data_IF_456655603065
#
_entry.id   IF_456655603065
#
_cell.length_a   1.000
_cell.length_b   1.000
_cell.length_c   1.000
_cell.angle_alpha   90.00
_cell.angle_beta   90.00
_cell.angle_gamma   90.00
#
_symmetry.space_group_name_H-M   'P 1'
#
loop_
_entity.id
_entity.type
_entity.pdbx_description
1 polymer ?
#
# COMPACT_ATOMS: atom_id res chain seq x y z
N UNK A 1 20.80 -19.38 -15.49
CA UNK A 1 21.02 -17.79 -15.73
C UNK A 1 19.74 -17.25 -15.30
N UNK A 2 19.34 -16.53 -16.83
CA UNK A 2 17.72 -15.57 -16.54
C UNK A 2 17.10 -15.56 -15.42
N UNK A 3 16.52 -17.11 -15.20
CA UNK A 3 15.79 -17.35 -14.38
C UNK A 3 15.94 -16.84 -12.74
N UNK A 4 17.36 -16.85 -12.29
CA UNK A 4 18.49 -16.25 -11.05
C UNK A 4 18.33 -14.52 -11.26
N UNK A 5 18.37 -14.34 -11.92
CA UNK A 5 18.60 -13.00 -12.50
C UNK A 5 16.75 -12.60 -12.03
N UNK A 6 16.02 -13.20 -12.92
CA UNK A 6 14.82 -12.40 -12.45
C UNK A 6 14.32 -12.50 -11.07
N UNK A 7 14.56 -13.68 -10.65
CA UNK A 7 14.27 -14.11 -9.39
C UNK A 7 15.36 -12.76 -8.27
N UNK A 8 16.53 -12.95 -8.44
CA UNK A 8 16.91 -11.78 -7.54
C UNK A 8 16.08 -10.59 -7.67
N UNK A 9 15.85 -9.99 -8.80
CA UNK A 9 15.11 -9.00 -8.85
C UNK A 9 14.02 -8.78 -7.92
N UNK A 10 12.84 -9.99 -8.44
CA UNK A 10 11.77 -9.79 -7.36
C UNK A 10 12.47 -9.77 -6.09
N UNK A 11 13.28 -10.16 -5.56
CA UNK A 11 13.76 -10.19 -4.31
C UNK A 11 14.06 -8.95 -3.66
N UNK A 12 14.74 -7.90 -4.84
CA UNK A 12 14.64 -6.68 -4.28
C UNK A 12 13.38 -6.19 -4.59
N UNK A 13 13.11 -5.98 -5.19
CA UNK A 13 11.29 -5.67 -5.22
C UNK A 13 10.56 -5.90 -4.16
N UNK A 14 10.91 -7.10 -3.74
CA UNK A 14 9.73 -7.75 -2.25
C UNK A 14 10.78 -7.00 -0.85
N UNK A 15 11.91 -7.18 -0.89
CA UNK A 15 12.54 -6.25 -0.13
C UNK A 15 12.49 -4.92 0.08
N UNK A 16 12.18 -4.06 -1.14
CA UNK A 16 11.44 -2.59 -0.87
C UNK A 16 10.13 -2.14 -0.22
N UNK A 17 9.58 -3.19 -0.78
CA UNK A 17 8.13 -3.38 -0.18
C UNK A 17 8.53 -3.73 1.14
N UNK A 18 8.71 -4.39 1.81
CA UNK A 18 9.09 -4.56 3.31
C UNK A 18 9.73 -3.31 4.39
N UNK A 19 10.74 -2.98 3.58
CA UNK A 19 11.73 -1.78 3.86
C UNK A 19 10.13 -0.44 3.75
N UNK A 20 9.37 0.08 2.57
CA UNK A 20 8.85 0.86 2.43
C UNK A 20 7.78 0.75 3.60
N UNK A 21 6.98 -0.31 4.22
CA UNK A 21 6.21 -0.66 5.58
C UNK A 21 6.72 -0.46 6.86
N UNK A 22 8.19 -0.31 6.07
CA UNK A 22 9.24 0.06 8.27
C UNK A 22 9.04 -1.13 8.35
N UNK A 23 9.09 -2.36 7.87
CA UNK A 23 9.80 -3.88 8.54
C UNK A 23 10.70 -4.03 9.89
N UNK A 24 10.83 -4.29 11.09
CA UNK A 24 11.56 -4.03 12.24
C UNK A 24 13.14 -4.34 11.92
N UNK A 25 13.11 -5.13 10.83
CA UNK A 25 15.12 -5.43 10.89
C UNK A 25 15.65 -4.90 9.28
N UNK A 26 14.90 -3.33 8.74
CA UNK A 26 14.73 -2.35 8.13
C UNK A 26 15.50 -1.43 8.67
N UNK A 27 14.83 -1.28 9.40
CA UNK A 27 14.86 0.62 10.26
C UNK A 27 16.27 1.29 10.33
N UNK A 28 17.59 0.08 10.72
CA UNK A 28 18.56 0.57 11.24
C UNK A 28 19.54 0.53 9.68
N UNK A 29 19.06 0.39 8.77
CA UNK A 29 19.70 -0.60 7.08
C UNK A 29 20.60 0.54 6.45
N UNK A 30 21.66 0.37 6.53
CA UNK A 30 22.77 1.47 5.78
C UNK A 30 22.60 1.77 4.09
N UNK A 31 23.38 2.35 3.24
CA UNK A 31 23.79 2.81 1.97
C UNK A 31 23.77 1.51 1.45
N UNK A 32 24.69 0.25 1.91
CA UNK A 32 25.04 -0.45 1.37
C UNK A 32 23.85 -1.62 0.68
N UNK A 33 22.81 -1.44 0.84
CA UNK A 33 21.67 -2.41 0.92
C UNK A 33 21.10 -1.52 -0.70
N UNK A 34 21.00 -0.41 -0.47
CA UNK A 34 20.71 0.26 -1.75
C UNK A 34 21.86 0.29 -3.12
N UNK A 35 23.04 -0.01 -2.55
CA UNK A 35 23.83 -0.36 -3.25
C UNK A 35 24.02 -1.91 -4.16
N UNK A 36 23.44 -2.89 -3.77
CA UNK A 36 23.18 -4.08 -3.70
C UNK A 36 21.70 -3.92 -4.98
N UNK A 37 21.02 -3.44 -4.40
CA UNK A 37 19.91 -3.15 -5.33
C UNK A 37 20.01 -2.44 -6.62
N UNK A 38 20.73 -1.81 -6.38
CA UNK A 38 21.10 -0.81 -8.02
C UNK A 38 22.01 -1.85 -8.59
N UNK A 39 22.85 -2.27 -8.40
CA UNK A 39 23.77 -3.25 -9.02
C UNK A 39 22.97 -4.76 -9.65
N UNK A 40 21.66 -5.26 -9.00
CA UNK A 40 21.21 -6.42 -8.89
C UNK A 40 20.10 -6.38 -10.53
N UNK A 41 19.29 -4.83 -10.09
CA UNK A 41 19.06 -4.26 -11.41
C UNK A 41 19.36 -3.91 -12.10
N UNK A 42 20.55 -3.36 -12.34
CA UNK A 42 21.58 -3.56 -13.16
C UNK A 42 21.72 -4.48 -14.09
N UNK A 43 22.29 -5.37 -13.29
CA UNK A 43 22.19 -6.87 -13.96
C UNK A 43 21.01 -7.40 -15.05
N UNK A 44 20.05 -7.07 -14.05
CA UNK A 44 18.80 -7.37 -14.59
C UNK A 44 17.88 -6.90 -15.60
N UNK A 45 18.56 -5.38 -15.73
CA UNK A 45 19.18 -4.39 -17.41
C UNK A 45 19.63 -5.26 -18.34
N UNK A 46 21.18 -5.53 -18.12
CA UNK A 46 21.59 -6.27 -18.99
C UNK A 46 21.02 -7.50 -19.67
N UNK A 47 20.60 -8.18 -19.01
CA UNK A 47 19.82 -9.69 -19.57
C UNK A 47 18.84 -9.52 -19.86
N UNK A 48 17.73 -8.40 -19.54
CA UNK A 48 16.23 -8.24 -20.10
C UNK A 48 15.94 -6.92 -21.14
N UNK A 49 17.35 -6.27 -21.21
CA UNK A 49 17.13 -5.02 -22.19
C UNK A 49 16.16 -5.01 -23.31
N UNK A 50 15.96 -6.34 -23.80
CA UNK A 50 14.80 -6.30 -24.85
C UNK A 50 13.59 -6.28 -24.82
N UNK A 51 13.17 -6.91 -23.36
CA UNK A 51 11.99 -6.58 -22.85
C UNK A 51 11.49 -5.46 -22.14
N UNK A 52 12.30 -4.58 -21.96
CA UNK A 52 11.90 -3.47 -21.22
C UNK A 52 11.27 -2.18 -22.38
N UNK A 53 9.99 -1.41 -21.93
CA UNK A 53 9.88 -0.23 -22.62
C UNK A 53 10.00 0.81 -22.07
N UNK A 54 10.73 1.18 -22.20
CA UNK A 54 11.61 2.59 -21.47
C UNK A 54 10.22 3.88 -22.28
N UNK A 55 10.66 3.24 -23.51
CA UNK A 55 10.17 4.33 -24.76
C UNK A 55 8.90 5.27 -24.10
N UNK A 56 7.78 3.68 -23.66
CA UNK A 56 6.34 3.88 -23.41
C UNK A 56 6.25 4.49 -21.90
N UNK A 57 7.28 4.26 -20.88
CA UNK A 57 7.07 4.58 -19.71
C UNK A 57 8.24 6.05 -19.39
N UNK A 58 8.62 6.39 -20.87
CA UNK A 58 9.42 8.00 -20.37
C UNK A 58 8.75 9.20 -19.24
N UNK A 59 7.85 9.23 -19.87
CA UNK A 59 6.77 10.16 -19.11
C UNK A 59 6.32 10.18 -17.53
N UNK A 60 6.07 9.48 -17.28
CA UNK A 60 5.60 8.66 -16.11
C UNK A 60 6.94 8.32 -14.80
N UNK A 61 7.78 8.16 -15.60
CA UNK A 61 9.08 8.30 -14.78
C UNK A 61 10.25 9.05 -14.66
N UNK A 62 9.67 10.54 -16.09
CA UNK A 62 10.20 11.52 -15.72
C UNK A 62 9.47 12.82 -14.72
N UNK A 63 8.23 12.20 -14.52
CA UNK A 63 7.28 13.20 -13.35
C UNK A 63 7.45 12.61 -12.09
N UNK A 64 8.30 11.27 -12.19
CA UNK A 64 8.08 10.14 -10.89
C UNK A 64 9.65 11.25 -10.28
N UNK A 65 10.59 11.06 -11.34
CA UNK A 65 12.15 11.61 -11.39
C UNK A 65 11.63 12.77 -10.27
N UNK A 66 11.11 13.69 -11.08
CA UNK A 66 10.98 15.39 -10.50
C UNK A 66 10.43 15.43 -9.73
N UNK A 67 9.08 14.64 -9.14
CA UNK A 67 8.31 14.32 -7.59
C UNK A 67 9.97 13.87 -6.42
N UNK A 68 10.62 13.07 -6.93
CA UNK A 68 11.49 12.47 -5.79
C UNK A 68 12.97 13.67 -5.64
N UNK A 69 13.08 14.43 -6.62
CA UNK A 69 13.96 15.12 -6.74
C UNK A 69 13.50 16.07 -5.78
N UNK A 70 12.22 16.76 -5.60
CA UNK A 70 11.83 17.44 -5.38
C UNK A 70 11.62 17.15 -3.78
N UNK A 71 11.28 16.03 -3.24
CA UNK A 71 11.22 15.37 -1.89
C UNK A 71 12.97 15.38 -1.08
N UNK A 72 13.94 15.41 -1.73
CA UNK A 72 15.47 15.02 -1.38
C UNK A 72 15.65 16.71 -1.35
N UNK A 73 15.53 17.27 -2.47
CA UNK A 73 16.51 18.74 -2.35
C UNK A 73 15.60 19.51 -1.10
N UNK A 74 14.80 19.39 -1.14
CA UNK A 74 13.95 20.49 0.49
C UNK A 74 15.57 19.60 1.65
N UNK A 75 16.07 18.88 1.77
CA UNK A 75 16.96 18.80 2.42
C UNK A 75 18.26 19.31 1.82
N UNK A 76 18.83 18.50 1.03
CA UNK A 76 19.84 18.91 0.28
C UNK A 76 20.12 18.08 -0.87
N UNK A 77 21.61 18.59 -1.66
CA UNK A 77 21.65 17.75 -3.17
C UNK A 77 21.78 16.11 -2.82
N UNK A 78 22.40 15.86 -1.78
CA UNK A 78 23.37 14.51 -1.24
C UNK A 78 22.11 13.48 -1.02
N UNK A 79 21.25 14.16 -0.30
CA UNK A 79 19.21 13.29 -0.39
C UNK A 79 18.66 13.34 -1.42
N UNK A 80 18.85 14.14 -2.61
CA UNK A 80 18.41 14.15 -3.89
C UNK A 80 18.63 13.04 -4.65
N UNK A 81 19.75 12.94 -4.67
CA UNK A 81 20.43 12.50 -5.53
C UNK A 81 20.66 10.66 -4.91
N UNK A 82 20.52 10.35 -3.50
CA UNK A 82 20.56 9.13 -2.43
C UNK A 82 18.95 8.84 -3.10
N UNK A 83 17.61 9.29 -2.65
CA UNK A 83 17.03 9.21 -3.71
C UNK A 83 16.22 7.92 -4.76
N UNK A 84 17.31 8.89 -5.60
CA UNK A 84 17.08 8.45 -6.85
C UNK A 84 17.54 7.01 -7.19
N UNK A 85 18.89 6.84 -7.04
CA UNK A 85 19.40 6.08 -6.58
C UNK A 85 18.38 4.69 -5.37
N UNK A 86 18.01 5.20 -4.40
CA UNK A 86 16.64 4.36 -3.71
C UNK A 86 15.43 3.56 -4.57
N UNK A 87 15.28 4.43 -5.78
CA UNK A 87 14.25 4.51 -6.48
C UNK A 87 14.76 3.79 -7.50
N UNK A 88 15.68 3.30 -8.03
CA UNK A 88 15.99 2.73 -9.18
C UNK A 88 15.37 1.37 -9.40
N UNK A 89 15.52 0.43 -8.35
CA UNK A 89 14.59 -0.79 -9.30
C UNK A 89 13.38 -0.38 -9.72
N UNK A 90 12.10 0.31 -8.98
CA UNK A 90 11.17 0.81 -9.48
C UNK A 90 11.57 1.42 -10.40
N UNK A 91 12.46 2.47 -11.00
CA UNK A 91 12.09 3.07 -12.24
C UNK A 91 12.31 1.79 -13.09
N UNK A 92 12.97 1.10 -13.08
CA UNK A 92 12.78 -0.24 -14.79
C UNK A 92 12.38 -1.47 -13.97
N UNK A 93 11.16 -1.44 -13.05
CA UNK A 93 10.30 -2.07 -12.74
C UNK A 93 9.00 -1.75 -13.86
N UNK A 94 8.97 -0.32 -13.63
CA UNK A 94 8.28 0.84 -14.39
C UNK A 94 7.80 0.38 -16.22
N UNK A 95 9.40 0.29 -16.30
CA UNK A 95 9.51 -0.40 -17.97
C UNK A 95 8.92 -2.27 -18.09
N UNK A 96 9.37 -3.21 -17.02
CA UNK A 96 8.84 -4.77 -17.69
C UNK A 96 7.46 -4.78 -18.18
N UNK A 97 7.61 -5.52 -18.77
CA UNK A 97 6.14 -6.27 -19.59
C UNK A 97 5.27 -6.57 -18.19
N UNK A 98 4.13 -6.20 -19.12
CA UNK A 98 2.73 -7.20 -18.26
C UNK A 98 3.07 -8.28 -17.60
N UNK A 99 3.61 -8.88 -18.73
CA UNK A 99 3.25 -10.33 -18.13
C UNK A 99 4.41 -10.58 -17.18
N UNK A 100 5.95 -9.97 -16.60
CA UNK A 100 6.46 -10.11 -15.35
C UNK A 100 5.52 -9.43 -14.45
N UNK A 101 4.61 -8.44 -14.53
CA UNK A 101 4.15 -7.16 -13.36
C UNK A 101 2.48 -8.38 -12.82
N UNK A 102 2.27 -9.03 -13.99
CA UNK A 102 1.28 -10.08 -13.17
C UNK A 102 1.75 -11.31 -12.40
N UNK A 103 3.55 -11.82 -12.71
CA UNK A 103 3.87 -12.88 -12.22
C UNK A 103 4.65 -12.19 -10.82
N UNK A 104 5.21 -11.05 -11.19
CA UNK A 104 5.66 -10.22 -9.83
C UNK A 104 4.64 -9.99 -8.58
N UNK A 105 3.31 -9.87 -8.67
CA UNK A 105 1.97 -9.38 -7.94
C UNK A 105 1.76 -10.85 -7.36
N UNK A 106 1.95 -12.12 -7.90
CA UNK A 106 1.90 -13.17 -7.17
C UNK A 106 2.50 -13.45 -6.45
N UNK A 107 3.85 -13.43 -6.89
CA UNK A 107 4.99 -13.69 -6.07
C UNK A 107 5.17 -13.02 -4.76
N UNK A 108 5.08 -11.83 -4.87
CA UNK A 108 5.56 -10.97 -4.32
C UNK A 108 4.17 -10.90 -2.50
N UNK A 109 2.88 -11.32 -3.37
CA UNK A 109 1.87 -11.83 -2.31
C UNK A 109 2.27 -13.21 -1.76
N UNK A 110 2.75 -13.93 -2.81
CA UNK A 110 2.76 -15.34 -1.31
C UNK A 110 4.14 -15.26 -0.92
N UNK A 111 5.36 -14.64 -1.12
CA UNK A 111 5.98 -13.84 0.20
C UNK A 111 5.73 -13.44 1.33
N UNK A 112 5.04 -12.39 1.03
CA UNK A 112 4.82 -11.59 2.23
C UNK A 112 3.32 -12.66 3.37
N UNK A 113 2.21 -13.16 2.54
CA UNK A 113 1.73 -14.09 3.20
C UNK A 113 2.17 -15.02 4.08
N UNK A 114 3.05 -15.83 3.30
CA UNK A 114 4.47 -16.36 3.94
C UNK A 114 4.66 -15.70 5.47
N UNK A 115 5.01 -14.61 5.30
CA UNK A 115 5.51 -13.94 6.80
C UNK A 115 3.87 -13.62 7.68
N UNK A 116 2.89 -12.87 7.19
CA UNK A 116 1.78 -12.73 7.54
C UNK A 116 1.60 -13.89 8.21
N UNK A 117 1.25 -15.29 7.54
CA UNK A 117 0.54 -16.49 8.43
C UNK A 117 0.87 -16.88 9.34
N UNK A 118 2.48 -16.96 9.85
CA UNK A 118 3.15 -17.62 11.30
C UNK A 118 3.10 -16.34 12.04
N UNK A 119 3.41 -15.42 11.34
CA UNK A 119 2.99 -14.06 12.19
C UNK A 119 1.71 -13.80 13.25
N UNK A 120 0.60 -13.50 12.62
CA UNK A 120 -0.89 -14.02 12.54
C UNK A 120 -0.53 -15.23 13.66
N UNK A 121 -0.42 -16.25 13.47
CA UNK A 121 -0.28 -17.65 14.38
C UNK A 121 0.48 -17.35 15.69
N UNK A 122 1.44 -16.95 15.49
CA UNK A 122 2.09 -16.49 16.87
C UNK A 122 1.97 -15.31 17.52
N UNK A 123 1.24 -14.03 17.16
CA UNK A 123 0.44 -13.18 17.61
C UNK A 123 -0.27 -13.52 18.34
N UNK A 124 -1.47 -14.63 17.76
CA UNK A 124 -2.86 -14.94 18.96
C UNK A 124 -2.03 -16.15 19.36
N UNK A 125 -1.14 -16.75 19.24
CA UNK A 125 -0.72 -17.74 20.55
C UNK A 125 -0.01 -17.19 21.29
N UNK A 126 0.89 -15.47 21.90
CA UNK A 126 0.87 -14.83 22.72
C UNK A 126 0.22 -14.48 23.86
N UNK A 127 -0.97 -14.31 23.62
CA UNK A 127 -2.21 -14.34 24.22
C UNK A 127 -1.93 -15.30 25.40
N UNK A 128 -1.91 -16.49 24.85
CA UNK A 128 -2.20 -17.20 26.41
C UNK A 128 -0.67 -18.66 26.51
N UNK A 129 0.24 -17.80 25.79
CA UNK A 129 1.56 -18.24 26.44
C UNK A 129 2.87 -17.10 26.36
N UNK A 130 3.95 -17.32 27.57
CA UNK A 130 4.54 -16.13 26.87
C UNK A 130 5.73 -16.91 25.64
N UNK A 131 5.60 -16.33 24.62
CA UNK A 131 7.01 -16.09 23.52
C UNK A 131 7.83 -15.48 23.84
N UNK A 132 8.89 -16.54 23.47
CA UNK A 132 10.38 -15.92 23.37
C UNK A 132 10.76 -14.32 22.43
N UNK A 133 11.28 -13.64 23.01
CA UNK A 133 11.52 -12.43 22.30
C UNK A 133 12.82 -11.88 22.18
N UNK A 134 13.27 -10.84 21.76
CA UNK A 134 14.68 -10.16 21.46
C UNK A 134 14.53 -9.09 22.08
N UNK A 135 13.86 -8.63 23.06
CA UNK A 135 13.54 -7.36 23.89
C UNK A 135 13.19 -6.29 23.16
N UNK A 136 13.41 -5.34 23.49
CA UNK A 136 12.81 -3.84 22.96
C UNK A 136 13.52 -3.14 21.62
N UNK A 137 12.96 -2.77 20.88
CA UNK A 137 13.40 -2.31 19.48
C UNK A 137 12.77 -0.71 19.62
N UNK A 138 13.68 -0.15 18.90
CA UNK A 138 13.21 1.38 18.91
C UNK A 138 13.46 1.81 17.42
N UNK A 139 12.59 2.37 16.66
CA UNK A 139 12.19 3.25 15.88
C UNK A 139 12.93 4.45 15.30
N UNK A 140 14.14 5.05 14.81
CA UNK A 140 15.20 6.45 15.11
C UNK A 140 14.48 7.47 14.72
N UNK A 141 13.75 7.01 13.93
CA UNK A 141 12.96 8.06 13.04
C UNK A 141 11.76 8.70 14.24
N UNK A 142 10.99 7.67 14.72
CA UNK A 142 9.86 8.16 15.46
C UNK A 142 9.85 7.22 17.20
N UNK A 143 10.86 8.42 17.84
CA UNK A 143 11.11 8.23 19.42
C UNK A 143 9.87 7.38 20.31
N UNK A 144 8.69 7.79 19.90
CA UNK A 144 7.68 7.29 20.93
C UNK A 144 7.28 5.82 20.62
N UNK A 145 8.16 4.91 19.31
CA UNK A 145 7.79 3.50 19.18
C UNK A 145 8.59 2.74 19.26
N UNK A 146 8.08 2.49 20.52
CA UNK A 146 9.04 1.25 21.36
C UNK A 146 8.22 -0.31 21.60
N UNK A 147 9.01 -1.34 20.78
CA UNK A 147 8.11 -2.30 20.82
C UNK A 147 9.21 -3.91 21.44
N UNK A 148 8.30 -4.61 21.76
CA UNK A 148 9.00 -5.63 22.16
C UNK A 148 9.39 -6.76 20.33
N UNK A 149 10.39 -6.92 20.77
CA UNK A 149 10.36 -7.77 19.15
C UNK A 149 9.79 -9.22 19.63
N UNK A 150 9.22 -10.13 18.78
CA UNK A 150 8.92 -11.46 18.73
C UNK A 150 9.74 -11.99 17.52
N UNK A 151 10.43 -11.95 16.36
CA UNK A 151 11.13 -11.61 15.75
C UNK A 151 10.14 -11.90 14.34
N UNK A 152 9.27 -12.73 14.40
CA UNK A 152 7.81 -12.52 13.50
C UNK A 152 6.40 -11.22 13.61
N UNK A 153 6.44 -10.79 14.46
CA UNK A 153 5.56 -9.79 15.22
C UNK A 153 6.46 -8.94 16.15
N UNK A 154 5.56 -7.70 16.32
CA UNK A 154 6.45 -6.49 17.15
C UNK A 154 4.74 -6.55 18.11
N UNK A 155 4.91 -6.25 19.31
CA UNK A 155 4.37 -5.59 19.98
C UNK A 155 4.43 -4.23 20.51
N UNK A 156 3.79 -3.06 20.82
CA UNK A 156 4.18 -2.15 21.24
C UNK A 156 3.36 -1.68 22.10
N UNK A 157 3.89 -0.99 22.82
CA UNK A 157 2.88 -0.46 24.33
C UNK A 157 1.23 0.47 23.81
N UNK A 158 1.61 1.20 22.78
CA UNK A 158 0.13 1.47 22.06
C UNK A 158 -0.88 0.86 21.53
N UNK A 159 -0.10 -0.68 20.75
CA UNK A 159 -0.79 -1.78 19.85
C UNK A 159 -0.67 -3.25 20.41
N UNK A 160 -0.88 -3.46 21.58
CA UNK A 160 -0.76 -4.76 22.25
C UNK A 160 -1.74 -5.23 21.61
N UNK A 161 -2.73 -5.28 21.35
CA UNK A 161 -3.95 -6.25 21.09
C UNK A 161 -4.38 -5.88 19.72
N UNK A 162 -3.41 -5.11 18.57
CA UNK A 162 -3.71 -4.60 17.39
C UNK A 162 -2.31 -5.84 16.36
N UNK A 163 -3.01 -6.36 15.21
CA UNK A 163 -1.93 -7.26 14.69
C UNK A 163 -1.54 -5.86 13.74
N UNK A 164 -0.38 -5.83 13.52
CA UNK A 164 0.86 -4.96 12.38
C UNK A 164 2.12 -6.05 11.86
N UNK A 165 2.15 -7.33 12.41
CA UNK A 165 2.63 -8.37 12.09
C UNK A 165 4.57 -7.69 12.39
N UNK A 166 5.27 -7.94 11.37
CA UNK A 166 6.60 -7.24 11.31
C UNK A 166 6.47 -5.78 11.30
N UNK A 167 5.39 -4.88 11.03
CA UNK A 167 5.57 -3.64 10.36
C UNK A 167 5.75 -3.28 11.91
N UNK A 168 5.41 -1.33 11.32
CA UNK A 168 5.65 -0.20 12.58
C UNK A 168 4.09 -0.37 12.69
N UNK A 169 3.21 -0.14 11.99
CA UNK A 169 1.30 0.32 12.27
C UNK A 169 0.44 -0.27 12.02
N UNK A 170 -0.05 -1.17 12.43
CA UNK A 170 -1.31 -1.48 12.03
C UNK A 170 -1.99 -0.71 10.72
N UNK A 171 -2.07 0.30 10.80
CA UNK A 171 -2.89 1.43 10.06
C UNK A 171 -2.40 1.18 8.60
N UNK A 172 -0.68 1.10 8.45
CA UNK A 172 -0.09 0.73 7.14
C UNK A 172 -0.39 -0.84 6.91
N UNK A 173 -0.09 -1.84 7.84
CA UNK A 173 -0.75 -2.60 6.67
C UNK A 173 -2.12 -2.99 6.16
N UNK A 174 -3.15 -2.32 6.89
CA UNK A 174 -4.68 -2.60 6.71
C UNK A 174 -4.53 -1.44 5.33
N UNK A 175 -4.07 -0.61 5.34
CA UNK A 175 -4.45 0.03 4.09
C UNK A 175 -3.61 -0.96 2.51
N UNK A 176 -2.48 -1.18 2.88
CA UNK A 176 -1.68 -2.20 1.70
C UNK A 176 -2.41 -3.20 1.55
N UNK A 177 -2.85 -4.33 2.37
CA UNK A 177 -4.18 -5.17 1.99
C UNK A 177 -5.06 -4.66 1.31
N UNK A 178 -5.97 -3.73 1.40
CA UNK A 178 -6.60 -2.78 0.98
C UNK A 178 -6.41 -2.88 -0.84
N UNK A 179 -4.85 -2.13 -1.37
CA UNK A 179 -4.58 -2.67 -2.37
C UNK A 179 -4.53 -3.47 -2.68
N UNK A 180 -3.96 -4.75 -2.29
CA UNK A 180 -3.91 -6.00 -2.93
C UNK A 180 -5.28 -6.91 -2.83
N UNK A 181 -5.77 -7.18 -1.82
CA UNK A 181 -7.41 -7.15 -2.46
C UNK A 181 -8.04 -6.81 -3.64
N UNK A 182 -7.78 -5.67 -3.68
CA UNK A 182 -8.63 -4.97 -5.14
C UNK A 182 -7.60 -5.22 -6.05
N UNK A 183 -5.98 -5.27 -6.41
CA UNK A 183 -5.69 -5.78 -7.47
C UNK A 183 -5.57 -7.12 -7.58
N UNK A 184 -6.38 -7.80 -6.47
CA UNK A 184 -6.66 -9.87 -6.47
C UNK A 184 -8.28 -9.78 -7.06
N UNK A 185 -8.93 -8.64 -7.10
CA UNK A 185 -9.88 -8.29 -7.37
C UNK A 185 -11.40 -8.73 -6.49
N UNK A 186 -10.76 -8.93 -5.26
CA UNK A 186 -11.78 -9.74 -4.38
C UNK A 186 -12.20 -11.06 -4.86
N UNK A 187 -11.13 -11.41 -5.47
CA UNK A 187 -11.57 -13.04 -6.07
C UNK A 187 -11.50 -14.34 -4.64
N UNK A 188 -12.41 -14.66 -4.17
CA UNK A 188 -12.96 -15.31 -3.00
C UNK A 188 -12.43 -16.19 -3.70
N UNK A 189 -12.46 -17.18 -4.86
CA UNK A 189 -11.75 -18.46 -4.68
C UNK A 189 -10.30 -18.32 -4.21
N UNK A 190 -9.21 -17.42 -4.41
CA UNK A 190 -8.10 -17.60 -4.37
C UNK A 190 -8.02 -17.36 -2.47
N UNK A 191 -7.45 -18.54 -2.04
CA UNK A 191 -6.94 -18.70 -0.62
C UNK A 191 -6.10 -17.21 -0.37
N UNK A 192 -4.98 -16.54 -1.21
CA UNK A 192 -4.58 -15.35 -0.62
C UNK A 192 -5.64 -14.37 -0.31
N UNK A 193 -6.78 -13.88 -0.70
CA UNK A 193 -7.96 -13.23 -0.38
C UNK A 193 -7.95 -13.50 0.45
N UNK A 194 -9.01 -14.61 1.01
CA UNK A 194 -9.07 -14.81 2.64
C UNK A 194 -8.37 -14.64 3.48
N UNK A 195 -6.66 -14.95 3.47
CA UNK A 195 -5.42 -14.96 4.28
C UNK A 195 -5.44 -13.73 4.69
N UNK A 196 -5.81 -12.62 3.47
CA UNK A 196 -5.52 -10.88 3.41
C UNK A 196 -6.46 -10.68 4.32
N UNK A 197 -8.11 -10.66 4.08
CA UNK A 197 -8.77 -10.62 5.08
C UNK A 197 -9.12 -10.84 6.58
N UNK A 198 -8.75 -12.17 6.55
CA UNK A 198 -8.28 -12.27 8.03
C UNK A 198 -7.37 -11.57 8.85
N UNK A 199 -6.22 -11.53 8.05
CA UNK A 199 -5.19 -10.60 8.55
C UNK A 199 -5.33 -9.26 8.55
N UNK A 200 -6.05 -8.59 7.81
CA UNK A 200 -7.26 -7.14 7.66
C UNK A 200 -8.25 -7.07 9.46
N UNK A 201 -8.81 -8.18 9.49
CA UNK A 201 -9.70 -8.36 10.68
C UNK A 201 -9.12 -8.36 12.14
N UNK A 202 -7.59 -8.56 12.11
CA UNK A 202 -6.50 -8.63 13.45
C UNK A 202 -5.86 -7.11 13.22
N UNK A 203 -6.39 -6.27 12.60
CA UNK A 203 -4.99 -5.44 12.50
C UNK A 203 -5.98 -3.74 13.33
N UNK A 204 -7.03 -4.07 13.84
CA UNK A 204 -8.35 -3.62 14.55
C UNK A 204 -8.20 -2.09 13.87
N UNK A 205 -7.77 -1.86 12.69
CA UNK A 205 -7.85 -0.81 12.03
C UNK A 205 -8.86 0.05 11.65
N UNK A 206 -9.66 1.01 11.83
CA UNK A 206 -10.49 1.74 11.51
C UNK A 206 -10.66 2.16 9.86
N UNK A 207 -9.32 2.70 9.83
CA UNK A 207 -9.00 3.06 8.19
C UNK A 207 -8.82 1.90 7.74
N UNK A 208 -8.52 1.04 7.95
CA UNK A 208 -7.78 -0.07 7.42
C UNK A 208 -9.35 -0.69 6.44
N UNK A 209 -10.37 -0.97 7.76
CA UNK A 209 -11.59 -1.53 7.36
C UNK A 209 -12.09 -0.42 6.50
N UNK A 210 -12.17 0.87 6.58
CA UNK A 210 -13.04 1.55 5.44
C UNK A 210 -12.43 1.31 4.13
N UNK A 211 -11.21 1.40 4.12
CA UNK A 211 -10.46 1.34 2.88
C UNK A 211 -10.55 0.34 2.28
N UNK A 212 -11.00 -1.26 3.02
CA UNK A 212 -11.13 -2.12 2.60
C UNK A 212 -12.56 -2.23 1.75
N UNK A 213 -13.20 -1.99 2.58
CA UNK A 213 -14.97 -1.93 2.31
C UNK A 213 -14.61 -1.12 0.96
N UNK A 214 -13.99 0.11 0.89
CA UNK A 214 -14.23 1.13 -0.06
C UNK A 214 -13.94 0.17 -1.74
N UNK A 215 -12.72 -0.51 -1.26
CA UNK A 215 -12.15 -1.13 -2.10
C UNK A 215 -12.63 -2.35 -3.08
N UNK A 216 -13.29 -3.05 -1.98
CA UNK A 216 -14.33 -3.89 -2.42
C UNK A 216 -15.60 -3.14 -3.48
N UNK A 217 -16.28 -2.10 -2.73
CA UNK A 217 -17.13 -1.44 -3.59
C UNK A 217 -16.59 -0.83 -4.96
N UNK A 218 -15.44 -0.91 -4.87
CA UNK A 218 -15.17 -0.36 -6.50
C UNK A 218 -14.81 -1.58 -7.57
N UNK A 219 -14.31 -2.64 -6.36
CA UNK A 219 -14.29 -3.99 -7.44
C UNK A 219 -15.45 -4.28 -7.96
N UNK A 220 -16.79 -4.33 -7.09
CA UNK A 220 -18.11 -4.42 -7.76
C UNK A 220 -18.45 -3.64 -8.89
N UNK A 221 -18.44 -2.26 -8.81
CA UNK A 221 -18.51 -1.56 -10.09
C UNK A 221 -17.80 -1.99 -10.84
N UNK A 222 -16.73 -2.18 -10.75
CA UNK A 222 -15.61 -2.51 -11.87
C UNK A 222 -16.13 -3.28 -12.38
N UNK A 223 -16.37 -4.86 -11.67
CA UNK A 223 -17.02 -5.63 -12.27
C UNK A 223 -18.54 -5.82 -12.49
N UNK A 224 -18.98 -5.11 -12.91
CA UNK A 224 -20.44 -4.83 -12.95
C UNK A 224 -21.28 -4.97 -12.09
N UNK A 225 -20.60 -5.88 -11.09
CA UNK A 225 -21.90 -6.37 -9.82
C UNK A 225 -22.71 -6.36 -9.32
N UNK A 226 -24.15 -6.70 -9.10
CA UNK A 226 -24.82 -5.77 -8.60
C UNK A 226 -24.65 -5.28 -7.07
N UNK A 227 -24.89 -4.17 -6.94
CA UNK A 227 -24.27 -3.11 -5.98
C UNK A 227 -25.52 -2.89 -4.88
N UNK A 228 -26.82 -3.33 -5.18
CA UNK A 228 -27.95 -3.56 -4.01
C UNK A 228 -27.35 -4.70 -3.16
N UNK A 229 -27.26 -6.28 -3.60
CA UNK A 229 -26.95 -7.24 -3.07
C UNK A 229 -25.57 -6.78 -2.12
N UNK A 230 -24.71 -5.83 -2.48
CA UNK A 230 -23.67 -5.42 -1.76
C UNK A 230 -23.78 -5.32 -0.48
N UNK A 231 -24.77 -3.58 -0.95
CA UNK A 231 -25.62 -2.90 0.32
C UNK A 231 -26.47 -4.06 0.94
N UNK A 232 -27.06 -4.99 0.93
CA UNK A 232 -27.80 -5.79 1.82
C UNK A 232 -26.49 -6.64 2.33
N UNK A 233 -25.38 -7.51 1.90
CA UNK A 233 -24.15 -8.45 3.04
C UNK A 233 -23.72 -7.11 3.63
N UNK A 234 -22.95 -6.10 3.08
CA UNK A 234 -22.60 -5.06 4.09
C UNK A 234 -23.51 -4.60 5.23
N UNK A 235 -24.51 -4.12 4.95
CA UNK A 235 -25.44 -3.49 6.13
C UNK A 235 -25.35 -4.30 7.15
N UNK A 236 -25.94 -6.09 6.65
CA UNK A 236 -26.19 -6.99 7.78
C UNK A 236 -24.44 -7.63 8.10
N UNK A 237 -23.47 -7.19 7.57
CA UNK A 237 -22.26 -7.80 8.56
C UNK A 237 -21.85 -6.27 9.10
N UNK A 238 -22.00 -4.96 9.04
CA UNK A 238 -21.55 -3.91 9.87
C UNK A 238 -22.99 -3.97 11.05
N UNK A 239 -23.58 -3.84 10.57
CA UNK A 239 -24.93 -4.21 11.69
C UNK A 239 -24.34 -5.33 12.41
N UNK A 240 -24.11 -6.90 12.29
CA UNK A 240 -23.67 -7.52 12.93
C UNK A 240 -22.54 -7.38 14.19
N UNK A 241 -21.80 -6.86 13.43
CA UNK A 241 -20.32 -6.25 14.18
C UNK A 241 -20.70 -5.13 14.89
N UNK A 242 -21.74 -3.86 14.51
CA UNK A 242 -21.93 -3.26 15.53
C UNK A 242 -22.85 -3.29 16.71
N UNK A 243 -24.06 -4.30 16.30
CA UNK A 243 -24.66 -5.27 17.51
C UNK A 243 -23.63 -6.09 18.45
N UNK A 244 -22.92 -6.70 17.93
CA UNK A 244 -22.02 -7.41 18.48
C UNK A 244 -20.70 -6.81 19.73
N UNK A 245 -20.36 -5.67 18.70
CA UNK A 245 -19.86 -4.42 19.38
C UNK A 245 -20.40 -3.52 20.74
N UNK A 246 -21.59 -3.47 21.00
CA UNK A 246 -22.26 -2.63 21.39
C UNK A 246 -23.21 -3.39 22.79
N UNK A 247 -23.77 -4.53 22.45
CA UNK A 247 -24.39 -5.96 23.10
C UNK A 247 -23.56 -6.97 23.99
N UNK A 248 -21.83 -7.10 23.50
CA UNK A 248 -21.47 -7.89 24.09
C UNK A 248 -20.57 -7.30 25.36
N UNK A 249 -20.97 -8.28 26.20
CA UNK A 249 -19.54 -7.41 27.59
C UNK A 249 -20.95 -5.93 27.91
N UNK A 250 -21.43 -5.93 27.65
CA UNK A 250 -22.43 -4.29 27.67
C UNK A 250 -21.94 -3.08 27.04
N UNK A 251 -21.04 -3.44 26.25
CA UNK A 251 -20.35 -2.58 25.17
C UNK A 251 -18.85 -2.19 25.23
N UNK A 252 -18.47 -2.85 26.72
CA UNK A 252 -17.16 -3.05 27.58
C UNK A 252 -16.21 -3.98 26.57
N UNK A 253 -15.80 -3.76 25.00
CA UNK A 253 -14.97 -5.00 24.25
C UNK A 253 -14.44 -3.66 23.48
N UNK A 254 -13.22 -4.25 22.86
CA UNK A 254 -12.28 -4.05 22.00
C UNK A 254 -12.76 -3.50 20.90
N UNK A 255 -13.95 -4.10 20.20
CA UNK A 255 -14.83 -4.01 18.84
C UNK A 255 -15.18 -2.26 19.12
N UNK A 256 -15.94 -2.54 20.67
CA UNK A 256 -16.53 -1.10 20.75
C UNK A 256 -15.37 0.58 20.81
N UNK A 257 -14.39 -0.26 21.82
CA UNK A 257 -13.68 1.09 22.08
C UNK A 257 -12.79 1.39 20.33
N UNK A 258 -12.02 0.43 19.67
CA UNK A 258 -11.22 0.84 18.79
C UNK A 258 -12.23 0.85 17.51
N UNK A 259 -13.39 0.58 17.08
CA UNK A 259 -14.07 0.56 16.17
C UNK A 259 -15.42 1.95 15.75
N UNK A 260 -16.27 1.36 17.25
CA UNK A 260 -17.69 1.66 17.21
C UNK A 260 -17.48 3.46 17.69
N UNK A 261 -16.95 3.41 18.75
CA UNK A 261 -16.54 4.76 19.33
C UNK A 261 -16.18 6.00 18.64
N UNK A 262 -15.28 5.32 18.17
CA UNK A 262 -14.45 6.52 17.28
C UNK A 262 -15.38 6.43 15.53
N UNK A 263 -16.23 6.33 15.82
CA UNK A 263 -17.40 6.33 14.44
C UNK A 263 -18.47 7.62 15.11
N UNK A 264 -18.28 7.98 16.15
CA UNK A 264 -19.71 8.60 17.01
C UNK A 264 -19.15 9.80 16.89
N UNK A 265 -20.26 10.57 16.57
CA UNK A 265 -20.36 12.02 16.26
C UNK A 265 -19.31 12.78 17.48
N UNK A 266 -18.68 13.53 17.27
CA UNK A 266 -18.56 14.71 17.77
C UNK A 266 -18.67 16.45 17.98
N UNK A 267 -18.88 16.91 18.51
CA UNK A 267 -19.69 18.20 18.38
C UNK A 267 -18.76 19.51 17.53
N UNK A 268 -17.31 19.48 17.78
CA UNK A 268 -16.67 19.98 17.44
C UNK A 268 -15.81 19.52 16.52
N UNK A 269 -15.27 18.44 15.97
CA UNK A 269 -14.72 17.73 15.65
C UNK A 269 -15.14 16.83 13.78
N UNK A 270 -16.83 16.70 14.26
CA UNK A 270 -17.22 15.75 13.05
C UNK A 270 -17.18 14.44 14.05
N UNK A 271 -16.60 13.62 13.28
CA UNK A 271 -15.91 12.11 13.80
C UNK A 271 -15.27 12.06 14.58
N UNK A 272 -15.09 11.31 15.83
CA UNK A 272 -14.35 11.58 17.03
C UNK A 272 -13.52 10.53 16.16
N UNK A 273 -13.14 9.48 15.15
CA UNK A 273 -12.09 8.69 14.66
C UNK A 273 -11.45 9.91 14.00
N UNK A 274 -11.80 10.99 13.82
CA UNK A 274 -11.03 11.89 12.87
C UNK A 274 -9.82 13.24 13.58
N UNK A 275 -8.97 12.15 14.16
CA UNK A 275 -7.88 12.60 14.87
C UNK A 275 -6.49 12.47 14.19
N UNK A 276 -6.36 12.25 12.91
CA UNK A 276 -5.37 12.35 11.92
C UNK A 276 -4.16 13.41 12.20
N UNK A 277 -4.15 14.65 11.99
CA UNK A 277 -3.40 15.80 12.61
C UNK A 277 -3.94 16.23 14.15
N UNK A 278 -2.38 16.51 14.32
CA UNK A 278 -2.71 17.16 15.73
C UNK A 278 -2.72 18.59 15.77
N UNK A 279 -3.15 19.13 16.91
CA UNK A 279 -3.31 21.17 16.35
C UNK A 279 -2.30 21.53 16.35
N UNK A 280 -1.03 20.94 16.79
CA UNK A 280 0.55 22.00 16.37
C UNK A 280 1.06 21.24 14.86
N UNK A 281 -0.13 20.17 14.11
CA UNK A 281 0.06 20.09 12.34
C UNK A 281 -1.02 20.89 11.95
N UNK A 282 -2.19 21.15 12.69
CA UNK A 282 -2.90 22.35 11.42
C UNK A 282 -2.63 23.55 12.03
N UNK A 283 -1.99 24.11 12.92
CA UNK A 283 -1.37 25.75 13.35
C UNK A 283 -0.78 25.80 12.10
N UNK A 284 0.66 25.01 11.82
CA UNK A 284 1.70 24.90 10.85
C UNK A 284 1.25 25.20 9.80
N UNK A 285 0.05 24.32 9.37
CA UNK A 285 -0.49 24.55 8.35
C UNK A 285 -1.02 25.58 7.68
N UNK A 286 -2.25 26.12 8.97
CA UNK A 286 -2.25 27.56 8.34
C UNK A 286 -1.38 29.06 8.55
N UNK A 287 -0.39 28.74 8.94
CA UNK A 287 1.04 29.41 8.92
C UNK A 287 1.55 29.29 7.00
N UNK A 288 1.54 27.89 6.89
CA UNK A 288 1.92 27.45 5.52
C UNK A 288 1.31 28.05 4.88
N UNK A 289 -0.39 28.05 4.49
CA UNK A 289 -1.40 28.44 3.43
C UNK A 289 -0.83 30.04 3.35
N UNK A 290 -0.78 30.83 4.20
CA UNK A 290 -0.24 32.37 4.20
C UNK A 290 0.86 32.66 3.42
N UNK A 291 1.91 31.49 3.23
CA UNK A 291 3.55 31.52 2.79
C UNK A 291 3.96 31.03 1.65
N UNK A 292 4.76 31.10 1.23
CA UNK A 292 5.42 30.61 -0.10
C UNK A 292 6.31 29.17 0.43
N UNK A 293 5.66 28.57 1.72
CA UNK A 293 5.93 27.19 2.25
C UNK A 293 5.12 26.37 1.65
N UNK A 294 3.57 27.16 1.33
CA UNK A 294 2.89 25.75 1.00
C UNK A 294 3.11 25.21 -0.76
N UNK A 295 3.98 25.82 -1.46
CA UNK A 295 4.62 25.12 -2.35
C UNK A 295 5.82 23.85 -2.51
N UNK A 296 7.08 24.13 -1.87
CA UNK A 296 7.81 23.75 -1.37
C UNK A 296 8.03 22.85 0.17
N UNK A 297 7.11 23.02 1.58
CA UNK A 297 7.39 22.35 2.81
C UNK A 297 8.12 23.29 3.52
N UNK A 298 7.92 22.84 4.78
CA UNK A 298 9.03 23.47 5.58
C UNK A 298 10.00 22.83 6.26
N UNK A 299 11.19 23.10 6.28
CA UNK A 299 12.53 22.45 6.78
C UNK A 299 12.31 21.76 7.84
N UNK A 300 12.84 20.09 7.69
CA UNK A 300 12.47 19.70 9.00
C UNK A 300 13.01 19.50 10.56
N UNK A 301 13.56 21.08 10.39
CA UNK A 301 14.30 21.23 12.05
C UNK A 301 13.09 22.60 12.54
N UNK A 302 11.93 22.42 11.58
CA UNK A 302 10.48 23.34 11.76
C UNK A 302 9.53 22.78 12.79
N UNK A 303 9.42 21.48 13.17
CA UNK A 303 8.55 20.78 13.58
C UNK A 303 9.29 19.31 14.09
N UNK A 304 8.42 18.39 14.47
CA UNK A 304 8.71 17.12 15.22
C UNK A 304 7.78 16.25 14.59
N UNK A 305 8.75 15.18 13.73
CA UNK A 305 7.40 14.07 12.97
C UNK A 305 6.69 13.30 14.21
N UNK A 306 6.86 13.73 15.21
CA UNK A 306 5.76 12.76 16.40
C UNK A 306 4.73 13.69 16.61
N UNK A 307 4.93 15.18 16.58
CA UNK A 307 3.86 16.37 16.97
C UNK A 307 3.08 16.35 15.68
N UNK A 308 3.33 15.70 14.53
CA UNK A 308 2.17 16.27 13.16
C UNK A 308 1.23 15.30 12.95
N UNK A 309 1.18 13.86 13.34
CA UNK A 309 0.30 12.80 12.86
C UNK A 309 0.77 12.34 11.62
N UNK A 310 -0.35 12.14 10.70
CA UNK A 310 -0.04 11.82 9.19
C UNK A 310 -1.12 12.54 8.30
N UNK A 311 -1.45 11.93 6.82
CA UNK A 311 -2.56 12.32 6.00
C UNK A 311 -1.96 13.20 5.16
N UNK A 312 -2.72 13.89 4.30
CA UNK A 312 -2.42 14.75 2.94
C UNK A 312 -1.37 15.92 3.51
N UNK A 313 -2.27 16.70 5.11
CA UNK A 313 -1.37 18.21 5.31
C UNK A 313 -0.04 17.31 5.77
N UNK A 314 0.26 16.83 6.40
CA UNK A 314 1.73 16.51 6.95
C UNK A 314 2.40 16.24 6.34
N UNK A 315 1.84 15.76 4.45
CA UNK A 315 2.44 15.54 3.83
C UNK A 315 3.14 17.12 2.78
N UNK A 316 2.02 17.89 2.88
CA UNK A 316 2.04 18.76 2.25
C UNK A 316 3.00 20.08 3.42
N UNK A 317 3.01 19.84 4.73
CA UNK A 317 4.11 20.27 5.63
C UNK A 317 4.83 20.21 5.19
N UNK A 318 5.45 18.78 5.06
CA UNK A 318 6.95 18.60 4.99
C UNK A 318 7.75 18.58 3.35
N UNK A 319 6.69 18.87 2.46
CA UNK A 319 7.30 18.75 1.07
C UNK A 319 6.36 19.58 -0.01
N UNK A 320 4.97 20.40 0.50
CA UNK A 320 4.58 21.46 -0.28
C UNK A 320 3.68 20.52 -0.90
N UNK A 321 3.04 21.25 -2.42
CA UNK A 321 1.93 21.41 -3.09
C UNK A 321 2.48 20.75 -4.23
N UNK A 322 3.97 20.80 -4.77
CA UNK A 322 4.64 20.39 -5.73
C UNK A 322 4.93 19.03 -6.02
N UNK A 323 5.46 18.73 -5.60
CA UNK A 323 6.12 16.80 -5.20
C UNK A 323 4.28 16.53 -4.84
N UNK A 324 3.26 17.08 -3.99
CA UNK A 324 1.73 16.37 -4.23
C UNK A 324 1.35 16.14 -5.47
N UNK A 325 1.44 17.25 -6.52
CA UNK A 325 0.65 17.59 -7.67
C UNK A 325 1.55 16.39 -8.69
N UNK A 326 2.79 16.32 -8.49
CA UNK A 326 3.65 15.83 -9.59
C UNK A 326 3.27 14.24 -9.27
N UNK A 327 3.12 13.82 -7.93
CA UNK A 327 2.48 12.32 -7.46
C UNK A 327 1.11 12.10 -8.52
N UNK A 328 0.44 12.83 -8.03
CA UNK A 328 -0.73 12.78 -8.75
C UNK A 328 -0.59 12.78 -10.07
N UNK A 329 0.09 13.93 -10.74
CA UNK A 329 0.16 13.15 -12.02
C UNK A 329 0.46 11.86 -12.66
N UNK A 330 1.59 11.42 -11.81
CA UNK A 330 2.59 10.49 -11.57
C UNK A 330 1.17 8.97 -12.39
N UNK A 331 0.69 9.15 -10.83
CA UNK A 331 -0.47 8.13 -10.58
C UNK A 331 -1.38 8.31 -11.50
N UNK A 332 -1.73 9.23 -12.43
CA UNK A 332 -2.75 9.13 -13.20
C UNK A 332 -2.42 8.95 -14.71
N UNK A 333 -1.28 9.10 -15.02
CA UNK A 333 -0.56 9.17 -15.96
C UNK A 333 -0.27 7.09 -16.05
N UNK A 334 0.10 6.98 -15.07
CA UNK A 334 0.27 5.35 -15.02
C UNK A 334 -1.58 4.43 -15.41
N UNK A 335 -2.38 5.12 -14.84
CA UNK A 335 -3.89 4.76 -14.70
C UNK A 335 -4.37 4.66 -16.48
N UNK A 336 -4.05 6.28 -16.81
CA UNK A 336 -4.46 5.96 -17.70
C UNK A 336 -3.91 5.52 -19.36
N UNK A 337 -2.20 4.99 -19.07
CA UNK A 337 -1.79 4.63 -20.03
C UNK A 337 -2.52 3.52 -20.49
N UNK A 338 -3.01 3.15 -22.04
CA UNK A 338 -3.69 1.73 -22.79
C UNK A 338 -3.93 0.84 -21.85
N UNK A 339 -5.16 1.51 -21.13
CA UNK A 339 -5.60 0.75 -19.76
C UNK A 339 -6.43 -0.53 -20.54
N UNK A 340 -6.25 -1.56 -20.03
CA UNK A 340 -7.34 -2.75 -20.47
C UNK A 340 -8.45 -2.66 -19.92
N UNK A 341 -8.66 -2.03 -18.90
CA UNK A 341 -9.60 -1.62 -18.07
C UNK A 341 -9.72 -0.17 -17.21
N UNK A 342 -10.02 0.30 -18.27
CA UNK A 342 -10.02 2.05 -17.88
C UNK A 342 -10.32 2.38 -16.66
N UNK A 343 -12.18 1.87 -16.38
CA UNK A 343 -12.89 1.81 -15.07
C UNK A 343 -12.36 1.47 -13.81
N UNK A 344 -11.53 0.21 -14.31
CA UNK A 344 -11.08 -0.25 -13.06
C UNK A 344 -9.78 0.53 -12.54
N UNK A 345 -8.97 1.05 -13.40
CA UNK A 345 -7.30 1.82 -13.05
C UNK A 345 -8.22 3.08 -12.52
N UNK A 346 -8.71 3.66 -13.03
CA UNK A 346 -9.16 5.20 -12.42
C UNK A 346 -9.99 4.96 -10.98
N UNK A 347 -10.44 3.81 -10.66
CA UNK A 347 -11.31 3.38 -9.45
C UNK A 347 -10.19 2.56 -8.62
N UNK A 348 -8.93 2.12 -8.80
CA UNK A 348 -7.75 1.67 -8.39
C UNK A 348 -7.02 3.12 -7.86
N UNK A 349 -6.64 4.17 -8.58
CA UNK A 349 -6.31 6.02 -8.53
C UNK A 349 -7.54 6.47 -7.65
N UNK A 350 -8.20 6.50 -7.72
CA UNK A 350 -9.33 6.71 -6.30
C UNK A 350 -9.19 6.08 -4.81
N UNK A 351 -9.17 4.87 -4.97
CA UNK A 351 -8.54 4.49 -3.69
C UNK A 351 -6.92 4.72 -3.44
N UNK A 352 -5.92 5.12 -4.09
CA UNK A 352 -5.07 5.35 -3.77
C UNK A 352 -5.37 7.06 -2.88
N UNK A 353 -5.99 7.68 -3.60
CA UNK A 353 -6.52 9.14 -3.20
C UNK A 353 -7.10 9.37 -1.82
N UNK A 354 -7.94 8.61 -1.80
CA UNK A 354 -8.29 8.36 -0.28
C UNK A 354 -7.64 7.57 0.39
N UNK A 355 -6.94 6.60 0.09
CA UNK A 355 -5.80 6.55 1.20
C UNK A 355 -4.71 7.56 1.31
N UNK A 356 -4.57 8.42 0.64
CA UNK A 356 -3.65 9.64 0.84
C UNK A 356 -4.15 10.56 1.89
N UNK A 357 -5.35 10.74 1.44
CA UNK A 357 -6.30 11.91 2.65
C UNK A 357 -5.63 11.15 3.94
N UNK A 358 -5.65 10.22 4.12
CA UNK A 358 -5.55 9.59 5.49
C UNK A 358 -4.47 9.07 6.32
N UNK A 359 -3.53 8.62 4.69
CA UNK A 359 -2.12 8.52 5.62
C UNK A 359 -0.87 8.58 4.11
N UNK A 360 -0.74 9.57 3.95
CA UNK A 360 0.42 10.32 2.92
C UNK A 360 1.17 9.67 2.39
N UNK A 361 1.70 8.45 1.74
CA UNK A 361 3.20 8.20 1.36
C UNK A 361 3.08 7.54 -0.18
N UNK A 362 2.88 8.42 -1.01
CA UNK A 362 2.44 7.88 -2.57
C UNK A 362 3.96 7.59 -3.04
N UNK A 363 4.46 7.59 -2.70
CA UNK A 363 6.63 7.80 -2.96
C UNK A 363 6.56 5.77 -2.39
N UNK A 364 5.75 5.45 -1.40
CA UNK A 364 6.29 4.43 -1.24
C UNK A 364 6.25 2.44 -1.79
N UNK A 365 7.03 1.80 -2.20
CA UNK A 365 7.13 1.25 -3.30
C UNK A 365 5.92 0.03 -2.60
N UNK A 366 5.81 -0.15 -1.69
CA UNK A 366 4.51 -0.52 -1.29
C UNK A 366 2.81 -0.12 -1.49
N UNK A 367 2.68 0.87 -2.28
CA UNK A 367 2.20 2.03 -3.16
C UNK A 367 1.80 1.09 -4.18
N UNK A 368 3.39 1.65 -5.43
CA UNK A 368 3.73 1.65 -6.13
C UNK A 368 3.44 0.53 -6.66
N UNK A 369 3.94 -0.84 -6.10
CA UNK A 369 3.81 -2.35 -6.69
C UNK A 369 2.44 -2.80 -6.71
N UNK A 370 1.51 -2.45 -5.53
CA UNK A 370 0.55 -3.50 -6.35
C UNK A 370 -0.59 -2.80 -7.32
N UNK A 371 -0.55 -1.31 -6.90
CA UNK A 371 -0.99 -0.49 -8.09
C UNK A 371 0.15 -0.69 -9.90
N UNK A 372 0.52 -1.03 -10.02
CA UNK A 372 1.62 -0.78 -11.40
C UNK A 372 1.14 -2.23 -11.56
N UNK A 373 0.80 -3.19 -10.47
CA UNK A 373 0.87 -5.06 -11.03
C UNK A 373 -0.97 -5.10 -11.35
N UNK A 374 -1.49 -4.42 -10.38
CA UNK A 374 -2.94 -4.87 -10.49
C UNK A 374 -3.72 -4.14 -11.65
N UNK A 375 -3.68 -3.12 -12.41
CA UNK A 375 -3.88 -2.47 -13.22
C UNK A 375 -3.57 -3.12 -14.85
N UNK A 376 -2.17 -4.03 -14.43
CA UNK A 376 -2.13 -5.30 -15.31
C UNK A 376 -2.85 -6.59 -15.70
N UNK A 377 -3.75 -6.97 -14.62
CA UNK A 377 -4.82 -7.46 -14.88
C UNK A 377 -6.59 -7.25 -15.84
N UNK A 378 -6.53 -8.44 -16.84
CA UNK A 378 -7.68 -8.22 -17.26
C UNK A 378 -8.86 -8.31 -16.94
N UNK A 379 -9.81 -7.80 -16.87
CA UNK A 379 -11.44 -8.63 -16.26
C UNK A 379 -11.53 -9.53 -17.55
N UNK A 380 -11.36 -11.11 -17.61
CA UNK A 380 -12.32 -11.64 -18.44
C UNK A 380 -13.50 -11.02 -18.13
N UNK A 381 -14.20 -11.21 -19.11
CA UNK A 381 -15.65 -10.51 -18.91
C UNK A 381 -16.30 -12.29 -19.57
N UNK A 382 -17.43 -12.26 -18.91
CA UNK A 382 -18.11 -14.12 -19.23
C UNK A 382 -18.33 -13.88 -21.21
N UNK A 383 -18.56 -13.16 -21.25
CA UNK A 383 -18.56 -12.95 -23.04
C UNK A 383 -17.46 -12.71 -23.63
N UNK A 384 -16.36 -12.71 -23.08
CA UNK A 384 -14.52 -13.00 -23.95
C UNK A 384 -14.43 -14.82 -23.29
N UNK A 385 -15.31 -15.26 -22.37
CA UNK A 385 -14.95 -16.56 -22.00
C UNK A 385 -15.66 -17.33 -23.08
N UNK A 386 -16.90 -16.97 -23.95
CA UNK A 386 -17.41 -17.67 -25.07
C UNK A 386 -17.28 -16.71 -26.13
N UNK A 387 -15.97 -16.75 -26.63
CA UNK A 387 -15.73 -15.87 -28.14
C UNK A 387 -14.63 -16.92 -27.99
N UNK A 388 -13.22 -17.22 -26.64
CA UNK A 388 -12.56 -18.35 -27.01
C UNK A 388 -12.77 -19.37 -27.01
N UNK A 389 -13.92 -20.23 -26.40
CA UNK A 389 -14.77 -21.16 -26.45
C UNK A 389 -15.37 -21.57 -27.67
N UNK A 390 -15.34 -20.39 -28.95
CA UNK A 390 -16.01 -20.69 -30.57
C UNK A 390 -15.49 -21.46 -30.80
N UNK A 391 -16.01 -22.81 -31.56
CA UNK A 391 -15.16 -23.86 -32.24
C UNK A 391 -15.35 -23.49 -33.83
N UNK A 392 -15.85 -22.50 -34.11
CA UNK A 392 -15.70 -21.36 -35.39
C UNK A 392 -14.22 -20.97 -35.47
N UNK A 393 -13.84 -20.47 -34.43
CA UNK A 393 -12.24 -20.05 -34.22
C UNK A 393 -11.28 -21.30 -34.63
N UNK A 394 -11.16 -22.52 -34.01
CA UNK A 394 -10.46 -23.34 -34.56
C UNK A 394 -10.62 -23.78 -35.16
N UNK A 395 -11.76 -24.07 -36.17
CA UNK A 395 -11.47 -24.36 -37.57
C UNK A 395 -11.21 -23.17 -38.86
N UNK A 396 -11.00 -22.10 -38.46
CA UNK A 396 -10.37 -21.17 -38.93
C UNK A 396 -9.14 -20.70 -39.12
N UNK A 397 -8.64 -21.48 -37.79
CA UNK A 397 -6.97 -21.49 -37.67
C UNK A 397 -6.29 -22.55 -38.61
N UNK A 398 -7.21 -23.65 -38.64
CA UNK A 398 -6.71 -24.81 -39.16
C UNK A 398 -7.22 -24.60 -40.91
N UNK A 399 -7.87 -23.72 -41.48
CA UNK A 399 -7.95 -23.75 -42.53
C UNK A 399 -7.07 -22.55 -43.21
N UNK A 400 -6.09 -22.06 -42.72
CA UNK A 400 -4.95 -21.17 -42.62
C UNK A 400 -3.80 -21.66 -43.04
N UNK A 401 -3.87 -23.22 -42.93
CA UNK A 401 -2.50 -23.98 -42.71
C UNK A 401 -2.45 -25.04 -43.66
N UNK A 402 -3.45 -24.81 -44.80
CA UNK A 402 -3.49 -25.67 -45.63
C UNK A 402 -3.49 -24.58 -46.56
#
# INVERSE_FOLDING_TARGET
MKKIVRNAYLFVLFFMFLRSLNAWFTWDMNNLVTIVFVFVTTFYIVFFRNELNLSANLLPIFVFLVAVFGLGFAKDLSNALGLICNFFPILVFLTTPRAFKIYALNVITRWWLFILIPSLGLFLLSFFIDLPNLGQIENKTWEMYVYTNYVFFIKGQFYDIRFNSIFLEPGHLGMILAFFLYAFKFDLTKWQVWVMLIVEFFTLSLAGYVLVAIAYVFSLIAQRKSFLKFILYVSLFLGSVFAGARFYNNGDNLLNVLIVDRLQLDDEKGIVGNNRTSTAADDLFEEMVTSNKIWWGWPAGKYKDEDLGAGWQVFTIKFGLIPLILFAIFYFLLANKRPLDRRYNMLFLALLAIAFVQRAYPFWESWIIPFVCGMSFKFLREADLRLDNNPAKEQRSKLKRI
#
